data_IF_866217848191
#
_entry.id   IF_866217848191
#
_cell.length_a   1.000
_cell.length_b   1.000
_cell.length_c   1.000
_cell.angle_alpha   90.00
_cell.angle_beta   90.00
_cell.angle_gamma   90.00
#
_symmetry.space_group_name_H-M   'P 1'
#
loop_
_entity.id
_entity.type
_entity.pdbx_description
1 polymer ?
#
# COMPACT_ATOMS: atom_id res chain seq x y z
N UNK A 1 -18.80 -1.82 14.21
CA UNK A 1 -18.54 -0.77 13.36
C UNK A 1 -18.42 0.30 13.86
N UNK A 2 -17.13 0.61 14.16
CA UNK A 2 -17.19 2.12 14.01
C UNK A 2 -16.96 2.81 12.83
N UNK A 3 -18.32 3.49 12.82
CA UNK A 3 -18.65 5.16 12.19
C UNK A 3 -17.51 5.74 12.66
N UNK A 4 -16.45 5.66 11.47
CA UNK A 4 -15.93 7.16 11.32
C UNK A 4 -16.54 8.60 11.45
N UNK A 5 -15.86 9.73 12.14
CA UNK A 5 -16.68 10.90 12.02
C UNK A 5 -16.71 11.34 11.06
N UNK A 6 -17.50 11.89 10.50
CA UNK A 6 -17.55 12.74 8.66
C UNK A 6 -16.39 13.35 8.51
N UNK A 7 -15.26 13.99 8.91
CA UNK A 7 -14.61 14.10 8.19
C UNK A 7 -13.13 12.76 8.22
N UNK A 8 -13.41 11.69 8.50
CA UNK A 8 -12.17 10.58 8.87
C UNK A 8 -12.03 9.68 7.89
N UNK A 9 -10.77 9.69 7.85
CA UNK A 9 -10.35 8.39 6.32
C UNK A 9 -11.12 7.12 7.49
N UNK A 10 -11.07 6.13 6.26
CA UNK A 10 -11.48 4.31 6.72
C UNK A 10 -10.41 3.87 5.59
N UNK A 11 -9.50 3.09 7.05
CA UNK A 11 -8.17 2.45 6.81
C UNK A 11 -8.32 0.83 5.87
N UNK A 12 -8.03 0.35 5.11
CA UNK A 12 -7.98 -0.98 4.31
C UNK A 12 -6.63 -1.60 5.44
N UNK A 13 -6.96 -2.59 5.50
CA UNK A 13 -5.02 -2.90 6.14
C UNK A 13 -4.79 -4.70 5.00
N UNK A 14 -3.62 -4.85 4.81
CA UNK A 14 -3.25 -5.85 4.50
C UNK A 14 -1.98 -6.54 5.19
N UNK A 15 -1.41 -8.03 5.40
CA UNK A 15 -0.22 -8.16 6.51
C UNK A 15 0.31 -9.68 5.42
N UNK A 16 1.35 -8.71 5.05
CA UNK A 16 2.30 -10.66 4.44
C UNK A 16 3.76 -10.63 5.46
N UNK A 17 3.91 -12.00 4.93
CA UNK A 17 4.76 -12.67 5.73
C UNK A 17 5.76 -13.32 4.55
N UNK A 18 7.00 -13.25 4.83
CA UNK A 18 7.91 -14.53 3.87
C UNK A 18 7.71 -16.40 4.20
N UNK A 19 6.79 -16.06 5.37
CA UNK A 19 6.48 -18.03 5.81
C UNK A 19 5.25 -17.96 6.02
N UNK A 20 4.16 -17.34 6.23
CA UNK A 20 3.04 -17.41 5.80
C UNK A 20 2.12 -16.71 4.83
N UNK A 21 0.64 -16.90 4.46
CA UNK A 21 -0.08 -16.27 3.71
C UNK A 21 -0.96 -15.13 4.32
N UNK A 22 -1.04 -14.80 3.70
CA UNK A 22 -1.76 -13.10 4.14
C UNK A 22 -3.36 -13.19 4.71
N UNK A 23 -3.58 -12.35 5.30
CA UNK A 23 -5.12 -11.99 5.87
C UNK A 23 -5.44 -10.52 4.52
N UNK A 24 -6.30 -11.19 4.12
CA UNK A 24 -6.88 -10.15 3.86
C UNK A 24 -8.32 -9.00 4.21
N UNK A 25 -8.68 -7.82 4.05
CA UNK A 25 -9.34 -7.39 4.71
C UNK A 25 -10.47 -6.88 3.93
N UNK A 26 -11.68 -7.03 3.99
CA UNK A 26 -12.40 -7.15 2.98
C UNK A 26 -13.22 -4.99 3.90
N UNK A 27 -13.37 -4.45 2.90
CA UNK A 27 -13.58 -3.34 3.22
C UNK A 27 -14.74 -3.44 2.67
N UNK A 28 -15.70 -2.54 3.24
CA UNK A 28 -17.48 -2.26 2.97
C UNK A 28 -17.51 -1.41 1.48
N UNK A 29 -18.44 -1.64 0.48
CA UNK A 29 -19.02 -1.53 -0.68
C UNK A 29 -18.35 0.24 -0.85
N UNK A 30 -18.26 0.83 -1.83
CA UNK A 30 -18.09 1.57 -2.42
C UNK A 30 -16.35 2.36 -1.69
N UNK A 31 -16.11 1.89 -1.03
CA UNK A 31 -14.18 1.65 -0.39
C UNK A 31 -13.61 0.72 -1.24
N UNK A 32 -12.14 1.60 -1.40
CA UNK A 32 -11.29 1.00 -1.63
C UNK A 32 -10.86 -0.04 -1.09
N UNK A 33 -10.33 -1.17 -1.28
CA UNK A 33 -9.53 -2.32 -1.01
C UNK A 33 -8.04 -2.28 -1.40
N UNK A 34 -7.56 -3.07 -0.17
CA UNK A 34 -5.77 -3.37 -0.67
C UNK A 34 -5.83 -5.20 -0.65
N UNK A 35 -4.79 -5.18 -1.34
CA UNK A 35 -4.22 -6.31 -1.45
C UNK A 35 -2.79 -6.23 -1.44
N UNK A 36 -2.02 -7.47 -0.75
CA UNK A 36 -0.51 -7.45 -1.54
C UNK A 36 0.24 -9.00 -1.08
N UNK A 37 1.08 -9.12 -2.43
CA UNK A 37 1.62 -10.17 -2.83
C UNK A 37 2.88 -10.49 -3.13
N UNK A 38 3.65 -11.44 -2.89
CA UNK A 38 4.59 -11.71 -3.27
C UNK A 38 5.02 -11.86 -4.98
N UNK A 39 5.91 -11.26 -5.74
CA UNK A 39 6.10 -11.58 -7.52
C UNK A 39 6.89 -12.81 -7.43
N UNK A 40 6.74 -13.95 -7.64
CA UNK A 40 7.77 -14.83 -7.66
C UNK A 40 7.96 -15.49 -9.43
N UNK A 41 8.69 -15.20 -10.15
CA UNK A 41 7.90 -14.97 -11.64
C UNK A 41 6.92 -14.55 -12.30
N UNK A 42 6.06 -15.79 -12.86
CA UNK A 42 5.05 -15.04 -13.22
C UNK A 42 3.48 -15.13 -12.38
N UNK A 43 3.92 -15.86 -10.94
CA UNK A 43 3.16 -16.05 -10.14
C UNK A 43 3.08 -14.74 -9.30
N UNK A 44 1.87 -14.91 -8.27
CA UNK A 44 1.84 -14.06 -7.18
C UNK A 44 1.72 -14.95 -6.08
N UNK A 45 2.23 -15.05 -5.20
CA UNK A 45 2.08 -15.61 -3.95
C UNK A 45 1.87 -14.98 -2.77
N UNK A 46 1.16 -15.66 -1.54
CA UNK A 46 0.62 -15.00 -0.10
C UNK A 46 2.35 -15.42 0.71
N UNK A 47 3.14 -16.12 0.38
CA UNK A 47 4.19 -16.19 1.16
C UNK A 47 5.28 -16.96 0.29
N UNK A 48 6.29 -16.92 0.38
CA UNK A 48 7.63 -17.44 -0.08
C UNK A 48 8.61 -17.97 1.01
N UNK A 49 9.40 -19.29 0.71
CA UNK A 49 10.91 -19.29 1.25
C UNK A 49 12.01 -18.57 0.83
N UNK A 50 12.72 -17.72 1.40
CA UNK A 50 13.88 -16.75 1.15
C UNK A 50 14.68 -16.51 1.66
N UNK A 51 16.73 -16.67 1.54
CA UNK A 51 17.40 -16.52 1.74
C UNK A 51 18.01 -15.40 2.16
N UNK A 52 18.79 -14.84 3.40
CA UNK A 52 19.80 -14.09 3.18
C UNK A 52 20.60 -13.25 2.00
N UNK A 53 20.10 -12.09 1.76
CA UNK A 53 20.73 -11.58 0.57
C UNK A 53 19.21 -11.55 -1.07
N UNK A 54 18.45 -11.81 -0.52
CA UNK A 54 17.50 -12.50 -1.45
C UNK A 54 16.76 -11.54 -1.92
N UNK A 55 15.92 -11.05 -3.28
CA UNK A 55 15.14 -9.86 -3.70
C UNK A 55 13.88 -10.48 -3.43
N UNK A 56 13.07 -9.39 -2.40
CA UNK A 56 11.81 -9.69 -2.56
C UNK A 56 10.69 -8.85 -2.91
N UNK A 57 10.23 -8.93 -4.54
CA UNK A 57 9.56 -8.35 -5.09
C UNK A 57 7.68 -8.48 -4.64
N UNK A 58 7.18 -7.00 -4.27
CA UNK A 58 5.68 -6.90 -3.55
C UNK A 58 4.85 -6.48 -4.48
N UNK A 59 3.49 -7.03 -4.75
CA UNK A 59 2.58 -6.21 -5.65
C UNK A 59 1.55 -5.58 -4.76
N UNK A 60 1.47 -4.79 -4.90
CA UNK A 60 0.12 -4.12 -3.77
C UNK A 60 -1.07 -3.37 -5.19
N UNK A 61 -1.85 -4.43 -4.82
CA UNK A 61 -3.46 -4.19 -5.53
C UNK A 61 -4.85 -3.23 -4.99
N UNK A 62 -5.02 -2.25 -5.80
CA UNK A 62 -6.81 -1.96 -5.43
C UNK A 62 -6.92 -1.24 -6.38
N UNK A 63 -8.10 -0.46 -6.41
CA UNK A 63 -8.87 0.00 -7.38
C UNK A 63 -9.08 1.43 -7.17
N UNK A 64 -9.53 2.33 -8.33
CA UNK A 64 -9.61 3.06 -8.24
C UNK A 64 -11.14 3.26 -8.06
N UNK A 65 -11.83 3.64 -6.94
CA UNK A 65 -13.16 4.02 -6.17
C UNK A 65 -13.79 4.61 -7.04
N UNK A 66 -15.40 4.58 -6.37
CA UNK A 66 -16.16 6.13 -7.24
C UNK A 66 -16.19 6.98 -6.43
N UNK A 67 -15.05 8.27 -7.05
CA UNK A 67 -15.36 9.27 -5.94
C UNK A 67 -16.30 10.47 -6.83
N UNK A 68 -17.36 9.82 -6.94
CA UNK A 68 -18.32 10.97 -7.42
C UNK A 68 -19.11 11.95 -6.19
N UNK A 69 -18.90 13.17 -6.11
CA UNK A 69 -19.38 14.06 -5.19
C UNK A 69 -18.23 14.49 -4.46
N UNK A 70 -17.35 14.18 -4.70
CA UNK A 70 -15.61 14.70 -4.20
C UNK A 70 -14.66 15.45 -5.26
N UNK A 71 -14.42 16.98 -4.59
CA UNK A 71 -13.31 17.48 -4.85
C UNK A 71 -11.90 17.42 -4.95
N UNK A 72 -11.70 16.53 -4.32
CA UNK A 72 -10.48 16.06 -3.67
C UNK A 72 -10.54 14.85 -3.32
N UNK A 73 -9.34 14.19 -3.08
CA UNK A 73 -9.39 12.65 -2.57
C UNK A 73 -8.25 12.57 -2.60
N UNK A 74 -8.55 11.80 -1.17
CA UNK A 74 -6.92 10.99 -0.40
C UNK A 74 -6.74 10.23 -0.64
N UNK A 75 -5.21 9.14 -0.91
CA UNK A 75 -5.47 8.20 -1.36
C UNK A 75 -3.62 7.91 -0.49
N UNK A 76 -3.64 7.19 -0.02
CA UNK A 76 -1.78 6.67 1.01
C UNK A 76 -1.93 5.49 1.11
N UNK A 77 -0.72 5.13 0.83
CA UNK A 77 -0.53 3.65 1.53
C UNK A 77 0.90 3.23 1.95
N UNK A 78 0.78 3.23 3.32
CA UNK A 78 1.29 3.27 4.58
C UNK A 78 2.11 1.95 4.72
N UNK A 79 3.07 1.48 4.15
CA UNK A 79 3.97 0.17 4.31
C UNK A 79 4.74 0.32 5.76
N UNK A 80 4.87 -0.85 6.51
CA UNK A 80 5.50 -1.30 7.47
C UNK A 80 6.36 -2.97 6.70
N UNK A 81 7.75 -2.66 7.32
CA UNK A 81 8.53 -3.58 6.81
C UNK A 81 9.07 -4.02 7.89
N UNK A 82 9.18 -5.18 8.58
CA UNK A 82 10.30 -5.56 9.85
C UNK A 82 11.63 -5.54 9.21
N UNK A 83 12.01 -5.27 10.60
CA UNK A 83 13.79 -5.35 10.93
C UNK A 83 14.68 -6.23 9.63
N UNK A 84 14.18 -7.27 9.57
CA UNK A 84 14.84 -8.31 8.16
C UNK A 84 14.90 -7.91 6.61
N UNK A 85 13.96 -6.87 6.65
CA UNK A 85 13.74 -6.28 5.25
C UNK A 85 14.31 -4.87 5.02
N UNK A 86 15.16 -4.98 3.69
CA UNK A 86 15.63 -3.83 3.54
C UNK A 86 15.16 -3.02 2.56
N UNK A 87 14.09 -2.00 2.40
CA UNK A 87 13.68 -1.39 1.09
C UNK A 87 15.03 -0.91 0.21
N UNK A 88 14.02 -0.84 -0.99
CA UNK A 88 15.28 -1.00 -2.16
C UNK A 88 14.55 0.19 -2.84
N UNK A 89 13.58 1.34 -2.53
CA UNK A 89 13.25 2.40 -3.21
C UNK A 89 12.99 2.30 -4.82
N UNK A 90 12.44 1.51 -4.74
CA UNK A 90 11.89 0.92 -6.29
C UNK A 90 10.44 1.14 -6.65
N UNK A 91 10.12 2.04 -6.12
CA UNK A 91 8.16 2.26 -6.46
C UNK A 91 7.86 2.29 -7.85
N UNK A 92 7.07 1.65 -8.43
CA UNK A 92 6.55 1.72 -9.09
C UNK A 92 5.07 1.87 -9.38
N UNK A 93 4.45 2.89 -9.89
CA UNK A 93 2.82 2.92 -9.26
C UNK A 93 2.26 3.19 -11.51
N UNK A 94 1.18 1.89 -10.82
CA UNK A 94 0.22 2.20 -12.32
C UNK A 94 -1.52 2.31 -12.36
N UNK A 95 -2.08 3.17 -13.05
CA UNK A 95 -3.47 2.65 -12.41
C UNK A 95 -3.69 2.04 -14.72
N UNK A 96 -4.70 0.96 -14.51
CA UNK A 96 -4.57 0.05 -15.75
C UNK A 96 -3.59 -0.19 -16.51
N UNK A 97 -2.66 0.02 -17.83
CA UNK A 97 -1.89 -0.36 -18.28
C UNK A 97 -0.73 1.00 -18.17
N UNK A 98 -1.81 2.07 -17.77
CA UNK A 98 -0.61 3.06 -17.54
C UNK A 98 0.41 3.32 -16.47
N UNK A 99 1.77 3.38 -16.39
CA UNK A 99 2.46 3.24 -15.58
C UNK A 99 2.50 4.78 -15.58
N UNK A 100 2.49 5.66 -13.66
CA UNK A 100 2.51 6.85 -13.14
C UNK A 100 4.05 7.36 -13.63
N UNK A 101 4.01 8.60 -13.99
CA UNK A 101 5.20 9.32 -13.58
C UNK A 101 5.93 9.65 -12.00
N UNK A 102 7.12 10.15 -12.24
CA UNK A 102 7.34 9.99 -10.69
C UNK A 102 6.77 11.27 -9.84
N UNK A 103 6.51 12.36 -10.90
CA UNK A 103 6.01 13.53 -10.52
C UNK A 103 4.06 13.13 -10.12
N UNK A 104 3.54 12.26 -9.99
CA UNK A 104 2.24 11.81 -10.03
C UNK A 104 1.87 11.32 -8.26
N UNK A 105 3.08 11.17 -7.46
CA UNK A 105 3.39 10.04 -6.40
C UNK A 105 4.92 10.24 -5.60
N UNK A 106 4.45 10.81 -4.35
CA UNK A 106 5.33 10.97 -3.33
C UNK A 106 5.82 9.60 -2.73
N UNK A 107 7.11 9.16 -2.38
CA UNK A 107 7.71 7.91 -1.61
C UNK A 107 8.55 8.63 -0.86
N UNK A 108 8.18 8.69 0.77
CA UNK A 108 8.78 8.87 1.62
C UNK A 108 9.19 7.63 3.13
N UNK A 109 10.48 6.95 3.11
CA UNK A 109 11.21 5.90 3.71
C UNK A 109 11.67 6.88 5.03
N UNK A 110 11.40 5.73 6.21
CA UNK A 110 12.39 6.18 7.37
C UNK A 110 12.44 4.95 8.11
N UNK A 111 13.96 4.68 8.11
CA UNK A 111 13.88 3.79 9.45
C UNK A 111 13.86 3.51 10.56
N UNK A 112 13.12 2.82 11.53
CA UNK A 112 12.89 3.47 12.63
C UNK A 112 14.03 3.05 13.56
N UNK A 113 13.57 3.42 15.23
CA UNK A 113 14.50 2.97 16.29
C UNK A 113 14.45 1.65 16.10
N UNK A 114 13.96 0.92 16.17
CA UNK A 114 13.51 -0.75 16.30
C UNK A 114 14.09 -1.35 15.07
N UNK A 115 14.84 -0.68 13.70
CA UNK A 115 15.30 -1.09 12.80
C UNK A 115 13.94 -1.37 11.84
N UNK A 116 12.66 -1.36 12.20
CA UNK A 116 11.60 -1.46 10.92
C UNK A 116 11.59 -0.19 10.37
N UNK A 117 10.74 -0.47 8.96
CA UNK A 117 11.44 0.72 7.65
C UNK A 117 9.67 1.34 7.94
N UNK A 118 9.15 2.20 7.61
CA UNK A 118 8.14 3.15 7.41
C UNK A 118 8.33 3.86 6.14
N UNK A 119 6.84 3.41 5.27
CA UNK A 119 7.24 3.78 4.07
C UNK A 119 5.71 4.34 3.68
N UNK A 120 5.61 5.57 2.97
CA UNK A 120 4.91 6.44 2.71
C UNK A 120 4.62 6.42 1.47
N UNK A 121 3.53 6.14 0.65
CA UNK A 121 3.51 6.41 -1.08
C UNK A 121 1.83 6.85 -0.90
N UNK A 122 2.23 8.38 -1.19
CA UNK A 122 1.15 9.36 -1.45
C UNK A 122 1.04 9.31 -2.83
N UNK A 123 -0.24 9.12 -3.21
CA UNK A 123 -0.99 9.52 -5.09
C UNK A 123 -1.52 10.99 -4.78
N UNK A 124 -0.70 11.77 -5.60
CA UNK A 124 -0.84 13.21 -5.72
C UNK A 124 -2.07 13.46 -6.44
N UNK A 125 -3.18 14.40 -6.04
CA UNK A 125 -4.05 14.84 -6.81
C UNK A 125 -4.88 14.06 -7.28
N UNK A 126 -5.06 12.59 -6.29
CA UNK A 126 -6.05 11.10 -7.19
C UNK A 126 -7.12 11.40 -7.19
N UNK A 127 -8.18 12.80 -7.38
CA UNK A 127 -9.27 12.86 -7.74
C UNK A 127 -9.35 12.84 -9.67
N UNK A 128 -8.03 13.07 -10.05
CA UNK A 128 -7.64 13.49 -11.35
C UNK A 128 -7.92 12.07 -12.23
N UNK A 129 -8.04 10.74 -11.43
CA UNK A 129 -8.58 9.73 -11.78
C UNK A 129 -10.16 9.46 -11.52
N UNK A 130 -10.97 10.14 -11.44
CA UNK A 130 -11.98 10.19 -10.92
C UNK A 130 -12.95 8.91 -12.18
N UNK A 131 -12.21 9.19 -12.93
CA UNK A 131 -13.26 9.14 -14.55
C UNK A 131 -12.94 7.71 -14.97
N UNK A 132 -11.52 7.00 -14.44
CA UNK A 132 -11.29 5.47 -14.94
C UNK A 132 -11.42 4.62 -13.06
N UNK A 133 -12.98 5.12 -12.63
CA UNK A 133 -13.75 4.28 -11.42
C UNK A 133 -13.55 2.75 -12.03
N UNK A 134 -13.23 1.88 -10.59
CA UNK A 134 -12.82 0.37 -11.22
C UNK A 134 -11.71 -0.06 -12.19
N UNK A 135 -10.78 1.34 -12.25
CA UNK A 135 -9.26 0.25 -13.34
C UNK A 135 -8.88 -0.02 -11.97
N UNK A 136 -7.86 -1.03 -12.34
CA UNK A 136 -6.81 -1.57 -11.25
C UNK A 136 -5.55 -0.79 -11.17
N UNK A 137 -5.52 -0.54 -9.72
CA UNK A 137 -4.02 0.01 -9.38
C UNK A 137 -2.95 -1.11 -8.87
N UNK A 138 -2.04 -0.76 -9.54
CA UNK A 138 -0.74 -1.50 -8.98
C UNK A 138 0.35 -1.07 -8.70
N UNK A 139 0.51 -0.85 -7.18
CA UNK A 139 2.17 -0.50 -6.51
C UNK A 139 2.99 -1.62 -6.71
N UNK A 140 4.31 -1.41 -7.28
CA UNK A 140 5.55 -2.33 -7.05
C UNK A 140 6.27 -1.90 -6.49
N UNK A 141 7.33 -2.85 -5.56
CA UNK A 141 8.46 -2.69 -4.92
C UNK A 141 9.08 -3.59 -4.20
N UNK A 142 9.96 -3.73 -3.93
CA UNK A 142 11.49 -4.51 -3.76
C UNK A 142 11.55 -4.46 -2.22
N UNK A 143 12.11 -5.24 -1.26
CA UNK A 143 12.94 -5.65 -0.29
C UNK A 143 14.06 -6.74 -0.71
N UNK A 144 15.54 -6.32 0.01
CA UNK A 144 16.20 -7.40 0.29
C UNK A 144 16.45 -7.99 1.80
N UNK A 145 15.92 -9.35 1.89
CA UNK A 145 16.41 -10.25 3.23
C UNK A 145 17.76 -9.87 3.73
N UNK A 146 17.83 -9.26 5.01
CA UNK A 146 19.16 -8.79 5.50
C UNK A 146 19.85 -9.53 6.67
N UNK A 147 20.48 -9.44 6.90
CA UNK A 147 21.08 -10.06 8.59
C UNK A 147 20.10 -10.55 9.91
N UNK A 148 19.42 -9.35 9.57
CA UNK A 148 18.63 -9.39 11.34
C UNK A 148 17.27 -9.71 11.06
N UNK A 149 17.59 -10.59 9.15
CA UNK A 149 16.17 -11.75 9.49
C UNK A 149 15.60 -12.46 10.45
N UNK A 150 14.63 -12.63 10.34
CA UNK A 150 14.18 -13.97 11.06
C UNK A 150 13.68 -15.27 9.78
N UNK A 151 14.39 -16.32 10.04
CA UNK A 151 15.02 -17.47 9.61
C UNK A 151 13.97 -18.71 9.78
N UNK A 152 12.95 -17.92 11.11
CA UNK A 152 12.30 -19.04 11.79
C UNK A 152 10.45 -19.32 10.65
N UNK A 153 9.46 -19.99 10.85
CA UNK A 153 8.24 -20.00 10.48
C UNK A 153 8.09 -18.90 10.84
N UNK A 154 8.16 -17.67 11.83
CA UNK A 154 7.30 -16.98 12.11
C UNK A 154 7.36 -15.59 10.90
N UNK A 155 8.88 -15.71 10.17
CA UNK A 155 9.12 -14.98 9.03
C UNK A 155 9.79 -13.29 8.84
N UNK A 156 9.47 -12.54 7.84
CA UNK A 156 9.59 -11.46 8.02
C UNK A 156 8.67 -11.06 7.02
N UNK A 157 7.72 -10.03 8.74
CA UNK A 157 6.24 -9.28 7.94
C UNK A 157 6.70 -8.07 7.23
N UNK A 158 5.79 -7.87 6.01
CA UNK A 158 5.45 -6.35 5.32
C UNK A 158 4.24 -6.33 5.46
N UNK A 159 3.78 -5.23 6.41
CA UNK A 159 1.91 -4.52 6.19
C UNK A 159 2.35 -3.60 5.84
N UNK A 160 1.00 -3.74 4.53
CA UNK A 160 0.73 -2.47 4.13
C UNK A 160 -0.80 -1.64 4.64
N UNK A 161 -0.88 -0.62 4.70
CA UNK A 161 -2.45 -0.03 4.80
C UNK A 161 -2.97 1.19 3.82
N UNK A 162 -4.05 1.04 3.19
CA UNK A 162 -4.44 2.11 2.66
C UNK A 162 -5.78 3.02 3.23
N UNK A 163 -5.27 4.76 3.48
CA UNK A 163 -5.81 5.48 3.76
C UNK A 163 -6.76 6.46 2.66
N UNK A 164 -7.57 6.43 2.65
CA UNK A 164 -8.36 7.05 1.89
C UNK A 164 -9.10 7.88 2.19
N UNK A 165 -9.93 8.87 1.35
CA UNK A 165 -11.21 10.01 1.81
C UNK A 165 -12.73 9.31 1.77
N UNK A 166 -13.37 9.56 3.01
CA UNK A 166 -14.69 9.08 3.30
C UNK A 166 -15.79 9.71 3.31
N UNK A 167 -15.29 11.08 3.25
CA UNK A 167 -16.87 12.13 3.27
C UNK A 167 -16.62 13.06 2.21
N UNK A 168 -17.66 12.64 1.04
CA UNK A 168 -17.35 13.99 0.32
C UNK A 168 -18.11 15.70 0.36
N UNK A 169 -18.52 15.98 1.39
CA UNK A 169 -18.55 17.11 1.90
C UNK A 169 -17.55 17.78 2.84
N UNK A 170 -16.60 17.35 3.28
CA UNK A 170 -15.15 17.48 3.41
C UNK A 170 -13.83 17.96 2.83
N UNK A 171 -13.94 19.11 3.20
CA UNK A 171 -13.14 20.34 2.01
C UNK A 171 -11.46 19.83 2.49
N UNK A 172 -10.92 18.48 1.45
CA UNK A 172 -9.90 18.07 1.64
C UNK A 172 -9.01 19.36 0.95
N UNK A 173 -7.95 19.97 1.62
CA UNK A 173 -6.86 21.15 0.98
C UNK A 173 -5.81 20.32 0.86
N UNK A 174 -5.62 19.96 -0.64
CA UNK A 174 -4.05 19.97 -0.74
C UNK A 174 -3.93 18.22 -0.54
N UNK A 175 -2.89 17.98 0.25
CA UNK A 175 -2.02 16.70 0.89
C UNK A 175 -3.08 16.55 2.27
N UNK A 176 -3.70 18.00 2.49
CA UNK A 176 -4.16 17.64 3.73
C UNK A 176 -4.67 15.93 4.11
N UNK A 177 -4.38 15.65 5.29
CA UNK A 177 -5.24 14.01 5.69
C UNK A 177 -6.38 14.89 6.35
N UNK A 178 -7.40 13.74 6.51
CA UNK A 178 -8.84 13.60 6.69
C UNK A 178 -8.46 13.99 8.24
N UNK A 179 -8.89 14.56 9.02
CA UNK A 179 -8.75 14.67 10.67
C UNK A 179 -9.39 13.28 11.28
#
# INVERSE_FOLDING_TARGET
SATAPDNQQVVAACSLTTAKPDATVNPKVDAPSVDKKIQEGDQKVGANTASIGDKIDYVVSSKVPNMKGYEKYYFVLNDTMSKGLTFNNDVVVKIGSTTLSEDAYTVTSTVNADKTTSIEIVLKNFIQYKEQAGADITVTYSATLNQDADLTQTGNINEVKLTYSNNPNYNYKGTDKPN
#
